data_IF_934478892217
#
_entry.id   IF_934478892217
#
_cell.length_a   1.000
_cell.length_b   1.000
_cell.length_c   1.000
_cell.angle_alpha   90.00
_cell.angle_beta   90.00
_cell.angle_gamma   90.00
#
_symmetry.space_group_name_H-M   'P 1'
#
loop_
_entity.id
_entity.type
_entity.pdbx_description
1 polymer ?
#
# COMPACT_ATOMS: atom_id res chain seq x y z
N UNK A 1 6.73 -0.18 22.52
CA UNK A 1 5.68 0.35 22.01
C UNK A 1 6.48 0.79 20.93
N UNK A 2 6.04 1.13 19.57
CA UNK A 2 6.79 1.57 18.45
C UNK A 2 6.93 2.91 18.23
N UNK A 3 7.61 3.54 17.49
CA UNK A 3 8.26 5.26 17.86
C UNK A 3 7.02 5.65 16.87
N UNK A 4 6.17 6.39 17.13
CA UNK A 4 5.54 6.75 15.64
C UNK A 4 6.55 7.42 14.91
N UNK A 5 6.29 7.29 13.53
CA UNK A 5 7.23 8.14 12.48
C UNK A 5 7.21 9.36 12.80
N UNK A 6 6.46 10.09 13.57
CA UNK A 6 6.29 11.60 14.07
C UNK A 6 6.72 12.11 15.41
N UNK A 7 8.04 11.30 15.81
CA UNK A 7 8.01 11.62 17.52
C UNK A 7 8.03 13.25 17.54
N UNK A 8 7.33 13.94 18.33
CA UNK A 8 7.52 15.42 19.46
C UNK A 8 6.92 16.41 18.29
N UNK A 9 6.08 16.23 17.55
CA UNK A 9 5.17 17.04 16.88
C UNK A 9 3.36 17.07 17.61
N UNK A 10 2.59 17.39 18.47
CA UNK A 10 1.81 17.46 18.58
C UNK A 10 0.91 17.60 17.41
N UNK A 11 0.25 16.57 17.66
CA UNK A 11 -0.54 16.48 15.68
C UNK A 11 -2.04 17.35 16.06
N UNK A 12 -2.37 18.43 15.50
CA UNK A 12 -3.60 19.21 15.22
C UNK A 12 -4.57 18.72 13.92
N UNK A 13 -5.65 19.16 14.23
CA UNK A 13 -6.91 19.05 13.05
C UNK A 13 -6.05 19.68 11.72
N UNK A 14 -6.01 19.42 10.79
CA UNK A 14 -5.30 19.85 9.42
C UNK A 14 -3.77 19.99 9.52
N UNK A 15 -3.18 19.33 9.92
CA UNK A 15 -1.42 18.98 10.14
C UNK A 15 -1.47 17.86 8.69
N UNK A 16 -0.26 18.43 7.62
CA UNK A 16 -0.22 17.88 6.52
C UNK A 16 1.05 16.54 6.88
N UNK A 17 0.38 15.27 6.78
CA UNK A 17 1.11 13.89 6.98
C UNK A 17 1.70 13.74 5.87
N UNK A 18 1.60 13.90 4.65
CA UNK A 18 2.18 13.29 3.31
C UNK A 18 1.20 14.44 2.29
N UNK A 19 1.91 14.04 1.10
CA UNK A 19 1.21 14.88 -0.13
C UNK A 19 1.73 13.93 -1.38
N UNK A 20 0.87 14.14 -2.33
CA UNK A 20 0.68 13.43 -3.65
C UNK A 20 0.78 14.35 -5.03
N UNK A 21 0.68 13.48 -5.63
CA UNK A 21 0.10 14.43 -6.64
C UNK A 21 -0.38 15.72 -7.10
N UNK A 22 -1.59 15.05 -6.23
CA UNK A 22 -3.24 15.92 -6.68
C UNK A 22 -3.74 15.89 -5.08
N UNK A 23 -3.81 15.43 -4.22
CA UNK A 23 -4.11 15.53 -2.68
C UNK A 23 -3.26 15.59 -1.64
N UNK A 24 -3.37 16.26 -0.19
CA UNK A 24 -2.94 15.84 0.56
C UNK A 24 -3.55 14.94 1.14
N UNK A 25 -2.49 14.36 2.24
CA UNK A 25 -2.86 13.26 3.65
C UNK A 25 -2.54 13.88 5.14
N UNK A 26 -4.08 14.92 5.60
CA UNK A 26 -3.89 15.23 6.69
C UNK A 26 -4.48 15.01 8.06
N UNK A 27 -3.98 14.90 8.74
CA UNK A 27 -4.37 14.64 10.24
C UNK A 27 -5.96 15.16 10.53
N UNK A 28 -6.99 13.95 11.01
CA UNK A 28 -8.36 14.55 11.99
C UNK A 28 -8.21 14.16 13.39
N UNK A 29 -7.71 13.08 13.96
CA UNK A 29 -7.97 13.00 15.19
C UNK A 29 -6.78 11.12 15.42
N UNK A 30 -6.85 10.75 16.41
CA UNK A 30 -6.00 9.64 16.60
C UNK A 30 -6.59 8.49 15.60
N UNK A 31 -7.33 8.35 15.30
CA UNK A 31 -7.89 6.97 14.64
C UNK A 31 -8.02 7.71 12.99
N UNK A 32 -8.14 8.66 12.18
CA UNK A 32 -8.59 8.81 10.90
C UNK A 32 -7.73 10.18 10.38
N UNK A 33 -7.85 10.22 8.79
CA UNK A 33 -7.17 10.98 8.32
C UNK A 33 -8.10 11.52 7.03
N UNK A 34 -7.51 12.52 6.28
CA UNK A 34 -8.73 13.14 5.19
C UNK A 34 -7.16 13.02 3.88
N UNK A 35 -7.80 12.16 3.06
CA UNK A 35 -6.92 12.11 1.68
C UNK A 35 -7.46 13.26 0.70
N UNK A 36 -7.36 14.50 0.30
CA UNK A 36 -7.90 15.51 -0.17
C UNK A 36 -7.06 16.46 -0.23
N UNK A 37 -7.55 17.01 -2.19
CA UNK A 37 -6.99 18.74 -2.65
C UNK A 37 -6.83 19.88 -1.67
N UNK A 38 -7.88 19.92 -0.66
CA UNK A 38 -8.07 21.17 -0.01
C UNK A 38 -7.84 20.81 1.56
N UNK A 39 -6.83 21.67 2.19
CA UNK A 39 -7.48 21.91 3.88
C UNK A 39 -7.63 22.51 4.20
N UNK A 40 -9.06 22.84 5.33
CA UNK A 40 -9.90 23.77 5.47
C UNK A 40 -9.35 23.16 7.27
N UNK A 41 -9.45 24.50 8.17
CA UNK A 41 -9.38 24.73 9.33
C UNK A 41 -9.73 25.61 10.05
N UNK A 42 -10.85 25.63 10.74
CA UNK A 42 -11.66 26.41 11.53
C UNK A 42 -12.53 27.37 9.59
N UNK A 43 -12.82 26.82 8.93
CA UNK A 43 -13.58 27.20 7.75
C UNK A 43 -13.34 28.10 7.00
N UNK A 44 -11.54 28.11 7.31
CA UNK A 44 -10.67 28.98 6.44
C UNK A 44 -9.43 28.00 5.92
N UNK A 45 -9.72 28.01 4.73
CA UNK A 45 -8.59 27.46 3.60
C UNK A 45 -7.27 27.27 3.63
N UNK A 46 -6.60 26.32 4.50
CA UNK A 46 -4.95 26.30 4.71
C UNK A 46 -3.94 25.99 3.46
N UNK A 47 -4.39 25.34 2.87
CA UNK A 47 -4.11 24.66 1.78
C UNK A 47 -4.96 23.91 0.37
N UNK A 48 -4.48 24.18 -0.57
CA UNK A 48 -5.17 23.67 -1.81
C UNK A 48 -4.17 23.27 -2.47
N UNK A 49 -4.76 22.05 -3.45
CA UNK A 49 -4.25 22.24 -5.40
C UNK A 49 -5.19 22.46 -5.94
N UNK A 50 -4.45 23.20 -7.12
CA UNK A 50 -5.33 24.65 -7.76
C UNK A 50 -6.38 23.45 -8.79
N UNK A 51 -5.95 21.98 -9.07
CA UNK A 51 -6.93 21.78 -9.68
C UNK A 51 -7.80 20.29 -8.54
N UNK A 52 -9.13 19.92 -8.42
CA UNK A 52 -9.81 18.96 -7.79
C UNK A 52 -9.77 17.84 -8.04
N UNK A 53 -9.37 16.84 -6.83
CA UNK A 53 -9.26 15.49 -7.33
C UNK A 53 -10.82 15.16 -6.71
N UNK A 54 -11.89 15.72 -6.82
CA UNK A 54 -12.91 15.17 -6.63
C UNK A 54 -13.47 13.73 -6.75
N UNK A 55 -13.16 13.75 -8.18
CA UNK A 55 -13.95 12.72 -9.27
C UNK A 55 -12.68 11.35 -8.72
N UNK A 56 -11.59 11.72 -8.78
CA UNK A 56 -10.28 10.82 -8.49
C UNK A 56 -10.67 10.26 -6.77
N UNK A 57 -10.94 10.95 -5.99
CA UNK A 57 -12.03 10.44 -4.32
C UNK A 57 -13.11 9.92 -4.44
N UNK A 58 -13.85 10.32 -5.20
CA UNK A 58 -15.21 9.16 -5.19
C UNK A 58 -15.31 7.74 -6.12
N UNK A 59 -14.00 7.59 -7.03
CA UNK A 59 -13.29 6.93 -7.73
C UNK A 59 -12.33 5.78 -6.77
N UNK A 60 -11.90 6.35 -5.95
CA UNK A 60 -11.06 5.44 -5.13
C UNK A 60 -12.30 4.91 -3.83
N UNK A 61 -13.04 5.81 -3.43
CA UNK A 61 -13.98 5.39 -2.67
C UNK A 61 -14.79 4.05 -2.92
N UNK A 62 -15.18 4.20 -4.22
CA UNK A 62 -15.99 2.99 -5.07
C UNK A 62 -15.23 1.75 -5.04
N UNK A 63 -13.90 1.82 -5.36
CA UNK A 63 -13.19 0.97 -5.16
C UNK A 63 -12.81 0.18 -3.75
N UNK A 64 -12.85 0.73 -2.50
CA UNK A 64 -13.10 0.58 -1.30
C UNK A 64 -14.41 0.05 -0.50
N UNK A 65 -15.45 0.17 -1.45
CA UNK A 65 -16.76 -0.34 -1.18
C UNK A 65 -16.67 -1.69 -2.21
N UNK A 66 -16.33 -1.43 -3.33
CA UNK A 66 -16.02 -2.92 -3.97
C UNK A 66 -14.65 -4.28 -2.97
N UNK A 67 -14.01 -3.76 -2.67
CA UNK A 67 -13.29 -5.00 -1.79
C UNK A 67 -13.60 -5.60 -0.71
N UNK A 68 -14.64 -4.49 -0.10
CA UNK A 68 -15.21 -4.46 1.58
C UNK A 68 -13.94 -4.34 2.45
N UNK A 69 -14.22 -5.27 3.71
CA UNK A 69 -13.42 -4.95 4.79
C UNK A 69 -12.17 -6.32 4.75
N UNK A 70 -11.08 -6.30 5.14
CA UNK A 70 -9.98 -6.63 5.38
C UNK A 70 -9.11 -6.79 6.25
N UNK A 71 -8.20 -7.42 7.09
CA UNK A 71 -8.16 -7.13 7.76
C UNK A 71 -6.20 -6.74 7.37
N UNK A 72 -5.86 -6.99 6.23
CA UNK A 72 -4.39 -6.16 5.68
C UNK A 72 -5.03 -5.07 4.65
N UNK A 73 -6.34 -4.55 4.17
CA UNK A 73 -6.96 -3.40 3.75
C UNK A 73 -6.64 -2.10 4.44
N UNK A 74 -6.22 -1.23 3.94
CA UNK A 74 -6.51 0.45 4.90
C UNK A 74 -8.13 0.62 5.02
N UNK A 75 -8.48 0.71 6.22
CA UNK A 75 -9.90 1.03 6.11
C UNK A 75 -10.34 2.40 5.61
N UNK A 76 -11.29 2.32 4.85
CA UNK A 76 -11.82 3.31 4.68
C UNK A 76 -13.23 4.05 4.84
N UNK A 77 -13.41 4.99 6.08
CA UNK A 77 -14.69 5.47 6.61
C UNK A 77 -15.71 5.73 5.63
N UNK A 78 -14.96 6.50 4.76
CA UNK A 78 -16.61 7.37 3.54
C UNK A 78 -15.73 8.51 3.33
N UNK A 79 -16.77 8.85 2.10
CA UNK A 79 -16.69 10.59 1.91
C UNK A 79 -17.15 11.55 2.59
N UNK A 80 -15.82 12.54 2.82
CA UNK A 80 -16.57 13.72 3.57
C UNK A 80 -17.10 14.69 2.30
N UNK A 81 -18.25 15.46 2.32
CA UNK A 81 -18.63 15.94 1.53
C UNK A 81 -18.91 17.56 1.63
N UNK A 82 -18.81 18.37 1.32
CA UNK A 82 -19.42 20.08 1.48
C UNK A 82 -21.10 20.35 0.95
N UNK A 83 -21.73 20.21 1.77
CA UNK A 83 -22.97 20.73 1.14
C UNK A 83 -22.50 22.46 0.77
N UNK A 84 -22.88 22.84 -0.28
CA UNK A 84 -22.71 24.27 0.00
C UNK A 84 -24.30 24.94 0.77
N UNK A 85 -24.07 25.71 1.72
CA UNK A 85 -25.43 26.43 1.82
C UNK A 85 -25.85 26.97 1.40
N UNK A 86 -27.13 26.96 1.02
CA UNK A 86 -27.80 27.44 -0.55
C UNK A 86 -27.80 28.89 0.26
N UNK A 87 -27.72 30.03 -0.79
CA UNK A 87 -27.30 31.16 -0.68
C UNK A 87 -28.67 31.89 -0.09
N UNK A 88 -28.57 32.48 1.63
CA UNK A 88 -29.22 33.58 2.24
C UNK A 88 -30.16 34.20 1.12
N UNK A 89 -31.23 33.29 1.43
CA UNK A 89 -32.03 34.70 0.40
C UNK A 89 -32.39 35.59 0.70
N UNK A 90 -31.89 36.83 -0.13
CA UNK A 90 -31.84 38.14 0.59
C UNK A 90 -33.93 38.51 0.19
N UNK A 91 -34.41 39.03 0.70
CA UNK A 91 -35.82 38.75 0.75
C UNK A 91 -36.55 40.14 -0.54
N UNK A 92 -36.43 39.97 -1.74
CA UNK A 92 -36.49 40.45 -2.55
C UNK A 92 -37.95 39.66 -3.63
N UNK A 93 -39.17 40.10 -3.59
CA UNK A 93 -39.56 39.46 -4.73
C UNK A 93 -38.55 39.77 -5.72
N UNK A 94 -38.99 38.01 -6.58
CA UNK A 94 -38.86 37.77 -8.21
C UNK A 94 -39.51 36.32 -8.32
N UNK A 95 -40.12 35.68 -9.00
CA UNK A 95 -40.91 34.36 -9.39
C UNK A 95 -39.15 33.75 -9.39
N UNK A 96 -38.64 33.19 -8.79
CA UNK A 96 -36.75 32.60 -9.01
C UNK A 96 -37.89 31.37 -9.34
N UNK A 97 -36.83 31.00 -10.56
CA UNK A 97 -37.12 29.52 -10.70
C UNK A 97 -36.05 28.64 -9.60
N UNK A 98 -36.96 27.89 -9.35
CA UNK A 98 -36.42 26.67 -8.29
C UNK A 98 -34.91 26.25 -8.48
N UNK A 99 -33.98 26.82 -7.73
CA UNK A 99 -32.10 26.88 -7.55
C UNK A 99 -32.10 25.08 -7.75
N UNK A 100 -30.96 24.93 -8.55
CA UNK A 100 -30.43 23.51 -9.03
C UNK A 100 -30.20 23.25 -7.45
N UNK A 101 -30.48 21.48 -7.07
CA UNK A 101 -30.10 21.39 -6.05
C UNK A 101 -28.66 21.89 -5.47
N UNK A 102 -27.73 21.84 -4.54
CA UNK A 102 -26.71 22.40 -4.25
C UNK A 102 -25.79 21.26 -4.56
N UNK A 103 -24.56 21.73 -5.39
CA UNK A 103 -23.49 20.88 -5.79
C UNK A 103 -22.95 20.01 -4.52
N UNK A 104 -23.14 18.56 -4.71
CA UNK A 104 -22.35 17.98 -3.43
C UNK A 104 -20.91 17.76 -4.03
N UNK A 105 -19.87 18.45 -3.40
CA UNK A 105 -18.39 18.57 -3.72
C UNK A 105 -17.84 17.00 -2.89
N UNK A 106 -17.51 17.12 -3.51
CA UNK A 106 -16.39 15.29 -2.41
C UNK A 106 -15.13 16.63 -2.12
N UNK A 107 -15.42 16.34 -1.06
CA UNK A 107 -13.88 17.34 -0.34
C UNK A 107 -12.91 16.23 0.26
N UNK A 108 -13.41 15.30 0.85
CA UNK A 108 -11.62 14.47 0.99
C UNK A 108 -12.28 12.74 1.40
N UNK A 109 -11.76 11.74 1.34
CA UNK A 109 -11.21 10.28 1.55
C UNK A 109 -11.38 10.02 2.68
N UNK A 110 -12.36 10.40 4.16
CA UNK A 110 -11.84 9.42 5.42
C UNK A 110 -11.28 8.30 5.21
N UNK A 111 -10.29 8.25 6.10
CA UNK A 111 -9.06 6.94 5.77
C UNK A 111 -8.70 6.74 7.06
N UNK A 112 -8.49 5.75 7.95
CA UNK A 112 -7.76 4.95 8.84
C UNK A 112 -6.00 6.01 8.80
N UNK A 113 -5.99 6.32 10.04
CA UNK A 113 -4.52 6.39 10.58
C UNK A 113 -3.31 5.64 10.64
N UNK A 114 -2.59 5.59 10.05
CA UNK A 114 -1.32 4.96 9.93
C UNK A 114 -0.15 5.20 10.97
N UNK A 115 0.00 4.96 11.81
CA UNK A 115 1.25 5.91 13.22
C UNK A 115 2.77 5.53 13.08
N UNK A 116 2.48 4.23 12.00
CA UNK A 116 3.90 4.23 11.85
C UNK A 116 4.76 4.50 10.26
N UNK A 117 3.93 5.18 9.18
CA UNK A 117 4.41 5.36 7.92
C UNK A 117 3.95 4.25 6.88
N UNK A 118 4.84 4.38 6.37
CA UNK A 118 5.13 2.96 5.23
C UNK A 118 6.10 1.91 5.36
N UNK A 119 5.54 0.50 4.71
CA UNK A 119 6.78 -0.23 4.77
C UNK A 119 8.02 -0.29 4.43
N UNK A 120 8.00 1.12 3.29
CA UNK A 120 9.06 1.95 2.99
C UNK A 120 9.92 2.33 3.84
N UNK A 121 8.92 3.26 4.42
CA UNK A 121 9.40 4.20 5.18
C UNK A 121 10.42 3.81 6.58
N UNK A 122 9.94 2.76 7.01
CA UNK A 122 10.39 2.11 7.88
C UNK A 122 11.93 1.15 7.14
N UNK A 123 11.73 0.81 6.25
CA UNK A 123 13.59 0.10 5.59
C UNK A 123 13.97 1.14 5.69
N UNK A 124 13.75 2.61 5.05
CA UNK A 124 14.71 3.44 4.89
C UNK A 124 14.93 4.23 6.47
N UNK A 125 14.32 4.67 7.76
CA UNK A 125 14.85 5.15 8.37
C UNK A 125 15.86 4.67 8.83
N UNK A 126 16.04 3.18 9.17
CA UNK A 126 17.08 2.65 9.72
C UNK A 126 17.37 2.51 10.91
N UNK A 127 16.04 1.61 11.76
CA UNK A 127 15.94 1.99 13.14
C UNK A 127 17.41 1.05 13.55
N UNK A 128 17.75 1.37 15.08
CA UNK A 128 18.55 0.37 15.72
C UNK A 128 17.87 -0.84 15.65
N UNK A 129 19.14 -1.98 15.60
CA UNK A 129 18.57 -3.40 15.14
C UNK A 129 17.84 -3.46 14.00
N UNK A 130 18.38 -2.79 12.76
CA UNK A 130 17.69 -3.19 11.41
C UNK A 130 18.89 -4.02 10.68
N UNK A 131 18.53 -5.20 9.88
CA UNK A 131 16.94 -5.35 9.22
C UNK A 131 15.99 -5.94 10.60
N UNK A 132 14.86 -5.75 11.04
CA UNK A 132 14.05 -6.38 11.27
C UNK A 132 14.19 -8.14 11.68
N UNK A 133 14.68 -8.70 12.91
CA UNK A 133 14.41 -9.68 12.69
C UNK A 133 13.20 -10.76 11.99
N UNK A 134 13.99 -11.83 11.59
CA UNK A 134 13.25 -12.71 10.24
C UNK A 134 12.02 -13.06 10.94
N UNK A 135 11.15 -13.49 11.89
CA UNK A 135 9.93 -13.44 12.14
C UNK A 135 9.21 -12.12 11.59
N UNK A 136 9.68 -11.58 12.45
CA UNK A 136 9.17 -9.82 12.16
C UNK A 136 8.92 -9.33 10.22
N UNK A 137 10.35 -9.54 9.67
CA UNK A 137 9.82 -9.80 8.06
C UNK A 137 9.04 -11.02 6.99
N UNK A 138 8.81 -11.72 7.78
CA UNK A 138 8.04 -13.14 7.73
C UNK A 138 6.47 -12.58 7.64
N UNK A 139 6.48 -11.87 8.51
CA UNK A 139 4.87 -11.67 8.64
C UNK A 139 4.34 -10.41 8.10
N UNK A 140 5.72 -9.07 7.86
CA UNK A 140 5.19 -8.44 6.68
C UNK A 140 4.84 -8.53 5.40
N UNK A 141 5.73 -9.81 5.01
CA UNK A 141 5.70 -10.34 3.71
C UNK A 141 4.22 -11.23 3.67
N UNK A 142 3.52 -11.71 4.88
CA UNK A 142 2.71 -12.66 4.61
C UNK A 142 1.41 -11.53 4.28
N UNK A 143 0.95 -10.47 5.30
CA UNK A 143 0.12 -9.46 5.77
C UNK A 143 0.52 -8.98 3.74
N UNK A 144 1.43 -8.04 3.22
CA UNK A 144 1.19 -7.67 2.10
C UNK A 144 0.76 -8.71 0.91
N UNK A 145 1.20 -10.28 0.83
CA UNK A 145 0.42 -11.15 0.34
C UNK A 145 -1.02 -11.50 0.41
N UNK A 146 -1.27 -11.41 1.68
CA UNK A 146 -2.53 -11.19 1.68
C UNK A 146 -3.67 -9.74 1.21
N UNK A 147 -3.07 -8.82 1.44
CA UNK A 147 -3.52 -8.19 1.07
C UNK A 147 -3.86 -7.59 -0.46
N UNK A 148 -2.66 -8.78 -1.49
CA UNK A 148 -2.96 -8.92 -3.06
C UNK A 148 -4.06 -9.65 -3.11
N UNK A 149 -3.88 -11.32 -2.29
CA UNK A 149 -4.57 -12.24 -2.90
C UNK A 149 -5.88 -11.53 -2.51
N UNK A 150 -6.45 -10.47 -1.66
CA UNK A 150 -7.53 -10.58 -1.51
C UNK A 150 -8.08 -9.22 -2.37
N UNK A 151 -6.93 -8.49 -2.91
CA UNK A 151 -7.78 -7.33 -3.56
C UNK A 151 -7.72 -8.50 -5.24
N UNK A 152 -6.97 -9.27 -6.03
CA UNK A 152 -7.12 -9.65 -6.86
C UNK A 152 -8.92 -10.91 -6.80
N UNK A 153 -8.63 -11.30 -5.40
CA UNK A 153 -10.16 -12.05 -5.17
C UNK A 153 -11.45 -11.32 -5.65
N UNK A 154 -11.06 -10.13 -5.49
CA UNK A 154 -12.39 -9.18 -5.56
C UNK A 154 -12.36 -8.63 -7.14
N UNK A 155 -11.73 -9.24 -7.97
CA UNK A 155 -11.18 -8.18 -9.42
C UNK A 155 -10.70 -7.00 -9.52
N UNK A 156 -9.61 -6.70 -8.36
CA UNK A 156 -9.24 -5.85 -8.40
C UNK A 156 -8.10 -5.20 -8.76
N UNK A 157 -7.33 -4.72 -9.58
CA UNK A 157 -6.11 -4.53 -9.84
C UNK A 157 -5.35 -3.85 -9.19
N UNK A 158 -4.30 -3.04 -8.61
CA UNK A 158 -4.30 -2.41 -7.98
C UNK A 158 -3.09 -0.99 -8.41
N UNK A 159 -2.52 -1.36 -9.46
CA UNK A 159 -1.54 -0.90 -11.07
C UNK A 159 -0.36 0.28 -10.23
N UNK A 160 -0.25 0.14 -8.75
CA UNK A 160 1.32 0.62 -8.91
C UNK A 160 1.63 -0.11 -6.91
N UNK A 161 1.42 -1.21 -7.24
CA UNK A 161 1.82 -2.27 -6.36
C UNK A 161 3.47 -1.84 -5.81
N UNK A 162 3.69 -1.36 -4.58
CA UNK A 162 4.95 -1.23 -4.10
C UNK A 162 5.11 -1.55 -2.39
N UNK A 163 6.50 -1.38 -1.67
CA UNK A 163 6.27 -0.70 -0.31
C UNK A 163 6.00 0.59 0.29
N UNK A 164 5.62 1.60 -0.47
CA UNK A 164 5.14 2.79 -0.27
C UNK A 164 4.01 2.62 -0.06
N UNK A 165 2.94 2.06 -0.92
CA UNK A 165 1.58 1.64 -0.48
C UNK A 165 1.09 0.94 0.15
N UNK A 166 1.84 -0.02 1.17
CA UNK A 166 1.31 -0.62 2.61
C UNK A 166 2.19 0.20 3.54
N UNK A 167 0.90 0.35 4.54
CA UNK A 167 0.59 1.16 5.64
C UNK A 167 1.13 0.70 6.76
N UNK A 168 1.73 1.25 8.01
CA UNK A 168 2.60 0.32 8.87
C UNK A 168 1.07 0.54 10.36
N UNK A 169 0.88 -0.49 11.26
CA UNK A 169 0.15 -0.82 12.59
C UNK A 169 0.93 -1.45 13.07
N UNK A 170 0.30 -0.92 14.75
CA UNK A 170 0.69 -1.65 15.81
C UNK A 170 0.02 -3.57 15.51
N UNK A 171 0.66 -4.58 15.30
CA UNK A 171 0.33 -5.64 15.69
C UNK A 171 0.23 -5.77 17.34
N UNK A 172 -0.71 -7.19 17.54
CA UNK A 172 -0.56 -7.33 18.76
C UNK A 172 1.08 -8.29 18.93
N UNK A 173 1.74 -7.94 20.09
CA UNK A 173 3.19 -8.76 20.60
C UNK A 173 2.49 -10.24 20.60
N UNK A 174 1.52 -10.21 21.41
CA UNK A 174 1.39 -11.69 21.21
C UNK A 174 0.74 -12.32 20.34
N UNK A 175 1.11 -13.74 19.75
CA UNK A 175 1.22 -14.35 18.68
C UNK A 175 -0.40 -13.98 18.06
N UNK A 176 -0.71 -13.44 17.05
CA UNK A 176 -2.00 -13.48 16.38
C UNK A 176 -2.07 -14.83 15.93
N UNK A 177 -2.96 -15.72 16.77
CA UNK A 177 -2.87 -17.28 16.35
C UNK A 177 -2.53 -18.11 16.25
N UNK A 178 -0.93 -17.63 15.62
CA UNK A 178 -0.20 -18.48 15.07
C UNK A 178 0.65 -19.27 15.01
N UNK A 179 0.52 -19.30 16.84
CA UNK A 179 1.42 -20.26 17.60
C UNK A 179 3.30 -20.35 17.20
N UNK A 180 3.32 -18.59 16.93
CA UNK A 180 4.58 -18.45 16.23
C UNK A 180 5.38 -17.82 17.49
N UNK A 181 5.78 -18.51 18.50
CA UNK A 181 6.73 -18.51 19.76
C UNK A 181 6.76 -17.32 19.85
N UNK A 182 5.97 -16.07 20.27
CA UNK A 182 6.05 -14.89 20.81
C UNK A 182 6.55 -14.47 22.20
N UNK A 183 8.01 -14.59 21.88
CA UNK A 183 8.84 -13.66 22.56
C UNK A 183 8.82 -12.12 22.19
N UNK A 184 9.08 -11.57 23.45
CA UNK A 184 9.06 -9.83 23.08
C UNK A 184 9.50 -9.46 21.70
N UNK A 185 8.72 -9.20 20.46
CA UNK A 185 9.32 -9.00 19.55
C UNK A 185 8.70 -7.18 19.46
N UNK A 186 10.16 -6.41 20.13
CA UNK A 186 9.73 -4.82 19.64
C UNK A 186 9.42 -4.10 18.68
N UNK A 187 9.19 -4.63 17.77
CA UNK A 187 8.32 -4.33 16.62
C UNK A 187 7.58 -5.31 16.17
N UNK A 188 6.06 -5.05 16.64
CA UNK A 188 5.18 -6.08 16.40
C UNK A 188 4.07 -4.97 15.03
N UNK A 189 4.69 -5.40 13.93
CA UNK A 189 3.85 -4.24 12.78
C UNK A 189 3.55 -5.20 12.18
N UNK A 190 1.96 -4.75 11.61
CA UNK A 190 0.97 -4.83 10.73
C UNK A 190 1.46 -4.28 9.66
N UNK A 191 1.15 -4.80 8.12
CA UNK A 191 1.01 -4.09 6.69
C UNK A 191 -0.86 -4.10 6.34
N UNK A 192 -0.88 -2.97 5.93
CA UNK A 192 -2.20 -2.54 5.29
C UNK A 192 -1.85 -2.15 4.21
N UNK A 193 -2.76 -2.54 2.90
CA UNK A 193 -2.63 -2.02 1.40
C UNK A 193 -3.51 -1.39 1.38
N UNK A 194 -3.63 0.31 0.84
CA UNK A 194 -4.03 1.28 0.71
C UNK A 194 -3.51 2.26 -0.83
N UNK A 195 -3.84 3.47 -1.22
CA UNK A 195 -4.28 3.98 -2.07
C UNK A 195 -4.23 3.60 -3.64
N UNK A 196 -6.00 2.90 -3.75
CA UNK A 196 -6.06 2.82 -4.66
C UNK A 196 -6.88 3.43 -5.75
N UNK A 197 -6.18 4.78 -5.30
CA UNK A 197 -6.93 5.46 -6.75
C UNK A 197 -6.70 5.19 -7.70
N UNK A 198 -5.35 4.64 -8.85
CA UNK A 198 -5.76 4.30 -9.60
C UNK A 198 -5.83 3.04 -9.79
N UNK A 199 -6.80 2.19 -9.28
CA UNK A 199 -6.61 0.88 -9.21
C UNK A 199 -7.75 0.81 -10.34
N UNK A 200 -7.96 -0.61 -10.62
CA UNK A 200 -9.28 -0.89 -11.81
C UNK A 200 -9.85 -1.93 -11.42
N UNK A 201 -11.10 -2.14 -11.98
CA UNK A 201 -12.20 -3.45 -11.74
C UNK A 201 -12.74 -4.06 -12.73
N UNK A 202 -12.23 -5.43 -12.93
CA UNK A 202 -12.19 -6.44 -13.76
C UNK A 202 -13.96 -6.12 -14.31
N UNK A 203 -14.06 -5.86 -15.40
CA UNK A 203 -15.55 -5.98 -16.04
C UNK A 203 -15.85 -4.89 -15.66
N UNK A 204 -15.49 -3.44 -15.57
CA UNK A 204 -15.88 -2.19 -15.24
C UNK A 204 -15.26 -1.09 -15.65
N UNK A 205 -14.11 -1.47 -16.73
CA UNK A 205 -12.92 -0.49 -17.39
C UNK A 205 -13.22 0.57 -18.20
N UNK A 206 -14.65 0.74 -18.17
CA UNK A 206 -15.06 1.75 -18.79
C UNK A 206 -15.00 2.87 -17.94
N UNK A 207 -15.47 2.70 -16.25
CA UNK A 207 -15.51 3.41 -15.27
C UNK A 207 -14.47 3.35 -14.69
N UNK A 208 -13.13 2.22 -14.92
CA UNK A 208 -12.06 2.19 -14.13
C UNK A 208 -10.96 1.94 -15.17
N UNK A 209 -10.35 3.19 -15.78
CA UNK A 209 -9.50 3.03 -16.54
C UNK A 209 -8.20 3.23 -16.28
N UNK A 210 -7.09 2.82 -16.72
CA UNK A 210 -6.03 2.79 -16.41
C UNK A 210 -5.36 4.49 -16.60
N UNK A 211 -5.29 4.54 -15.39
CA UNK A 211 -4.20 6.46 -15.07
C UNK A 211 -3.62 6.41 -14.26
N UNK A 212 -2.58 5.16 -14.00
CA UNK A 212 -1.41 5.57 -13.61
C UNK A 212 -0.39 3.72 -13.80
N UNK A 213 0.78 3.76 -13.91
CA UNK A 213 1.18 3.39 -14.32
C UNK A 213 2.72 2.53 -12.80
N UNK A 214 3.06 1.35 -12.84
CA UNK A 214 3.85 0.72 -12.07
C UNK A 214 5.34 1.58 -11.78
N UNK A 215 5.77 1.54 -10.77
CA UNK A 215 6.80 2.26 -10.27
C UNK A 215 8.23 1.34 -10.86
N UNK A 216 9.00 2.20 -11.53
CA UNK A 216 10.45 1.43 -12.75
C UNK A 216 10.54 0.12 -11.94
N UNK A 217 11.01 -0.05 -10.88
CA UNK A 217 11.91 -0.56 -9.75
C UNK A 217 10.69 -2.17 -9.60
N UNK A 218 9.82 -1.89 -9.89
CA UNK A 218 8.57 -2.74 -9.61
C UNK A 218 8.03 -3.13 -10.63
N UNK A 219 8.31 -2.88 -11.73
CA UNK A 219 7.73 -2.69 -12.93
C UNK A 219 8.45 -4.22 -14.08
N UNK A 220 6.94 -4.75 -14.40
CA UNK A 220 7.08 -6.38 -14.99
C UNK A 220 8.20 -5.61 -16.80
N UNK A 221 8.98 -6.53 -16.79
CA UNK A 221 9.89 -6.06 -17.81
C UNK A 221 8.69 -6.77 -18.71
N UNK A 222 9.28 -6.32 -20.62
CA UNK A 222 7.80 -6.13 -21.63
C UNK A 222 8.30 -7.70 -22.20
N UNK A 223 9.48 -8.71 -21.94
CA UNK A 223 9.65 -9.82 -22.22
C UNK A 223 9.42 -10.23 -24.06
N UNK A 224 9.63 -9.52 -24.83
CA UNK A 224 9.97 -8.90 -25.94
C UNK A 224 8.23 -8.91 -26.53
N UNK A 225 6.80 -8.71 -25.68
CA UNK A 225 5.91 -8.63 -26.23
C UNK A 225 6.25 -7.21 -26.95
N UNK A 226 4.97 -7.05 -27.91
CA UNK A 226 4.73 -6.00 -28.70
C UNK A 226 4.62 -4.55 -28.41
N UNK A 227 3.85 -4.59 -27.14
CA UNK A 227 3.72 -2.82 -26.59
C UNK A 227 3.69 -3.35 -25.26
N UNK A 228 4.26 -2.40 -24.26
CA UNK A 228 4.12 -2.47 -23.08
C UNK A 228 2.65 -3.24 -21.91
N UNK A 229 1.75 -2.75 -22.96
CA UNK A 229 -0.19 -2.57 -22.66
C UNK A 229 -0.23 -4.45 -22.99
N UNK A 230 0.54 -5.21 -23.45
CA UNK A 230 0.24 -6.61 -23.56
C UNK A 230 0.81 -7.59 -22.53
N UNK A 231 1.55 -6.78 -21.67
CA UNK A 231 1.57 -7.99 -19.99
C UNK A 231 0.28 -8.04 -19.30
N UNK A 232 0.40 -9.18 -19.33
CA UNK A 232 -1.22 -9.32 -18.30
C UNK A 232 -1.04 -8.93 -17.14
N UNK A 233 -1.89 -8.38 -16.67
CA UNK A 233 -2.27 -7.59 -15.47
C UNK A 233 -2.03 -8.11 -14.29
N UNK A 234 -1.99 -9.65 -13.87
CA UNK A 234 -2.32 -10.73 -12.96
C UNK A 234 -0.37 -10.29 -12.84
N UNK A 235 0.39 -10.91 -14.05
CA UNK A 235 2.03 -10.68 -14.02
C UNK A 235 2.64 -9.61 -13.58
N UNK A 236 1.93 -8.42 -13.70
CA UNK A 236 2.49 -6.95 -13.62
C UNK A 236 2.32 -7.02 -11.84
N UNK A 237 1.40 -7.28 -11.68
CA UNK A 237 0.90 -7.25 -9.76
C UNK A 237 1.87 -8.52 -9.42
N UNK A 238 1.99 -9.57 -9.76
CA UNK A 238 2.59 -10.71 -9.23
C UNK A 238 4.20 -10.60 -9.18
N UNK A 239 4.84 -10.13 -10.43
CA UNK A 239 5.72 -9.36 -10.21
C UNK A 239 6.27 -7.77 -9.36
N UNK A 240 5.25 -6.94 -9.07
CA UNK A 240 5.34 -5.95 -8.63
C UNK A 240 5.28 -6.66 -6.59
N UNK A 241 4.69 -7.90 -6.34
CA UNK A 241 4.42 -8.53 -5.53
C UNK A 241 5.93 -8.65 -4.63
N UNK A 242 6.30 -9.59 -5.69
CA UNK A 242 8.19 -10.47 -5.77
C UNK A 242 8.97 -9.56 -4.79
N UNK A 243 8.81 -8.02 -5.66
CA UNK A 243 9.80 -6.73 -5.77
C UNK A 243 9.34 -6.12 -4.36
N UNK A 244 8.33 -6.21 -3.56
CA UNK A 244 7.97 -6.14 -2.35
C UNK A 244 8.17 -6.76 -1.06
N UNK A 245 8.43 -8.34 -1.36
CA UNK A 245 8.70 -9.28 -0.80
C UNK A 245 10.36 -9.32 -0.48
N UNK A 246 10.97 -9.04 -1.51
CA UNK A 246 11.88 -8.68 -1.76
C UNK A 246 12.78 -7.35 -0.65
N UNK A 247 12.15 -6.51 -1.53
CA UNK A 247 12.52 -5.39 -0.64
C UNK A 247 12.04 -5.64 1.16
N UNK A 248 11.22 -6.44 1.62
CA UNK A 248 11.20 -6.54 3.01
C UNK A 248 12.28 -7.23 3.28
N UNK A 249 12.61 -8.87 2.53
CA UNK A 249 13.54 -9.56 3.38
C UNK A 249 15.20 -9.13 2.91
N UNK A 250 15.24 -8.42 1.79
CA UNK A 250 16.66 -7.63 1.21
C UNK A 250 16.81 -6.58 2.69
N UNK A 251 16.01 -5.79 3.04
CA UNK A 251 15.58 -4.49 3.68
C UNK A 251 16.42 -3.17 2.28
N UNK A 252 15.92 -3.73 1.74
CA UNK A 252 16.20 -2.59 0.39
C UNK A 252 15.93 -2.56 -0.47
N UNK A 253 15.67 -1.68 -1.71
CA UNK A 253 14.86 -1.61 -3.10
C UNK A 253 15.42 -2.57 -3.69
N UNK A 254 14.49 -3.34 -4.89
CA UNK A 254 15.33 -3.85 -6.08
C UNK A 254 16.50 -3.16 -6.93
N UNK A 255 17.70 -3.43 -6.78
CA UNK A 255 18.73 -2.28 -7.52
C UNK A 255 18.81 -1.31 -7.36
N UNK A 256 18.46 -1.16 -5.98
CA UNK A 256 18.73 0.11 -5.11
C UNK A 256 19.52 1.16 -5.77
N UNK A 257 19.68 2.16 -5.99
CA UNK A 257 20.80 3.35 -6.55
C UNK A 257 20.81 3.27 -7.77
N UNK A 258 20.36 2.47 -9.02
CA UNK A 258 20.32 2.54 -9.93
C UNK A 258 20.01 3.52 -10.88
N UNK A 259 19.49 3.50 -11.47
CA UNK A 259 18.58 4.73 -12.41
C UNK A 259 17.33 3.72 -12.95
N UNK A 260 16.33 4.14 -13.34
CA UNK A 260 15.19 3.45 -14.27
C UNK A 260 15.29 2.85 -15.55
N UNK A 261 16.30 3.22 -15.97
CA UNK A 261 17.14 3.08 -17.58
C UNK A 261 17.89 2.00 -17.35
N UNK A 262 18.91 1.68 -16.20
CA UNK A 262 19.52 0.41 -16.08
C UNK A 262 18.57 -0.47 -15.42
N UNK A 263 17.70 -0.34 -14.59
CA UNK A 263 16.60 -1.40 -14.09
C UNK A 263 15.88 -2.22 -15.30
N UNK A 264 15.55 -1.38 -16.10
CA UNK A 264 14.91 -1.97 -17.37
C UNK A 264 15.45 -2.73 -18.20
N UNK A 265 16.84 -2.37 -18.69
CA UNK A 265 17.46 -3.80 -18.90
C UNK A 265 17.80 -4.53 -18.31
N UNK A 266 18.22 -4.13 -17.15
CA UNK A 266 18.39 -5.47 -16.11
C UNK A 266 17.20 -6.43 -16.28
N UNK A 267 16.20 -6.05 -15.76
CA UNK A 267 15.37 -6.53 -15.94
C UNK A 267 14.85 -7.53 -16.91
N UNK A 268 14.99 -6.82 -18.36
CA UNK A 268 14.70 -7.45 -20.07
C UNK A 268 15.76 -8.61 -20.06
N UNK A 269 17.14 -8.66 -19.77
CA UNK A 269 18.27 -9.30 -19.57
C UNK A 269 17.94 -10.22 -18.42
N UNK A 270 16.88 -10.59 -17.79
CA UNK A 270 16.59 -11.74 -16.57
C UNK A 270 17.35 -11.32 -15.63
N UNK A 271 18.29 -10.66 -15.41
CA UNK A 271 19.28 -9.80 -14.23
C UNK A 271 18.28 -9.31 -13.11
N UNK A 272 18.57 -10.35 -11.83
CA UNK A 272 17.51 -9.66 -10.79
C UNK A 272 18.13 -9.97 -9.49
N UNK A 273 18.01 -9.24 -8.69
CA UNK A 273 18.47 -8.71 -7.11
C UNK A 273 19.00 -10.43 -6.91
N UNK A 274 20.33 -10.42 -6.35
CA UNK A 274 20.45 -12.01 -5.50
C UNK A 274 19.53 -12.44 -4.14
N UNK A 275 18.77 -13.38 -4.17
CA UNK A 275 18.07 -14.11 -3.03
C UNK A 275 18.79 -14.50 -1.83
N UNK A 276 20.75 -14.93 -2.36
CA UNK A 276 21.72 -15.26 -1.91
C UNK A 276 22.38 -14.45 -0.86
N UNK A 277 22.96 -14.39 0.39
CA UNK A 277 23.77 -13.86 1.13
C UNK A 277 24.98 -13.49 0.47
N UNK A 278 24.97 -11.59 0.74
CA UNK A 278 25.23 -10.54 0.34
C UNK A 278 26.64 -10.00 1.24
N UNK A 279 27.71 -9.51 1.05
CA UNK A 279 28.73 -9.20 1.99
C UNK A 279 28.13 -8.33 3.42
N UNK A 280 26.86 -7.73 3.09
CA UNK A 280 26.69 -7.15 4.49
C UNK A 280 26.29 -7.52 5.64
N UNK A 281 26.21 -9.11 5.71
CA UNK A 281 25.76 -9.49 7.28
C UNK A 281 24.41 -10.00 7.12
N UNK A 282 23.19 -10.32 6.38
CA UNK A 282 21.89 -9.76 6.51
C UNK A 282 21.18 -11.35 6.45
N UNK A 283 22.19 -11.93 6.22
CA UNK A 283 22.13 -13.85 5.84
C UNK A 283 20.80 -14.25 4.70
N UNK A 284 20.94 -15.44 4.35
CA UNK A 284 20.37 -15.47 3.01
C UNK A 284 18.48 -15.52 3.55
N UNK A 285 17.99 -14.67 2.05
CA UNK A 285 16.29 -14.72 1.81
C UNK A 285 16.10 -16.04 2.53
N UNK A 286 15.65 -17.30 3.06
CA UNK A 286 14.84 -17.94 3.56
C UNK A 286 14.69 -18.80 1.76
N UNK A 287 14.64 -19.85 2.15
CA UNK A 287 14.51 -20.95 0.32
C UNK A 287 13.10 -20.51 -0.02
N UNK A 288 11.99 -20.82 0.97
CA UNK A 288 10.75 -20.66 0.33
C UNK A 288 10.22 -19.23 -0.18
N UNK A 289 10.96 -18.16 0.63
CA UNK A 289 10.76 -16.82 0.48
C UNK A 289 11.15 -16.18 -0.92
N UNK A 290 12.44 -16.89 -0.84
CA UNK A 290 13.28 -17.15 -2.31
C UNK A 290 12.37 -17.72 -3.54
N UNK A 291 12.00 -18.36 -3.44
CA UNK A 291 11.49 -19.56 -4.28
C UNK A 291 10.09 -18.29 -4.42
N UNK A 292 9.34 -17.97 -3.77
CA UNK A 292 8.04 -17.04 -3.88
C UNK A 292 8.73 -15.70 -4.84
N UNK A 293 9.31 -15.10 -4.37
CA UNK A 293 10.21 -13.95 -5.24
C UNK A 293 10.70 -14.17 -6.88
N UNK A 294 11.49 -15.55 -6.70
CA UNK A 294 11.86 -16.47 -8.00
C UNK A 294 10.71 -16.02 -9.11
N UNK A 295 9.62 -16.88 -8.54
CA UNK A 295 8.57 -17.53 -9.55
C UNK A 295 7.74 -16.28 -9.44
N UNK A 296 7.46 -15.27 -8.61
CA UNK A 296 6.91 -13.86 -9.26
C UNK A 296 7.59 -13.17 -10.46
N UNK A 297 9.17 -12.72 -10.11
CA UNK A 297 9.95 -12.34 -11.12
C UNK A 297 10.01 -13.36 -12.35
N UNK A 298 9.97 -14.48 -12.23
CA UNK A 298 9.73 -15.17 -13.40
C UNK A 298 8.44 -15.42 -14.27
N UNK A 299 7.42 -14.67 -13.67
CA UNK A 299 6.30 -14.97 -14.56
C UNK A 299 5.89 -17.07 -14.22
N UNK A 300 5.95 -17.33 -12.66
CA UNK A 300 5.71 -18.76 -12.62
C UNK A 300 4.17 -19.06 -12.25
N UNK A 301 3.91 -17.59 -11.98
CA UNK A 301 2.56 -18.14 -10.98
C UNK A 301 1.56 -16.97 -11.51
N UNK A 302 0.16 -17.56 -11.17
CA UNK A 302 -1.37 -17.34 -11.70
C UNK A 302 -2.17 -16.95 -10.95
N UNK A 303 -1.88 -16.61 -9.53
CA UNK A 303 -2.47 -16.32 -8.66
C UNK A 303 -1.56 -16.35 -6.63
N UNK A 304 -1.89 -14.57 -6.58
CA UNK A 304 -1.41 -14.31 -5.18
C UNK A 304 -1.79 -15.06 -4.20
N UNK A 305 -2.60 -15.70 -4.02
CA UNK A 305 -2.85 -17.15 -3.27
C UNK A 305 -1.77 -18.02 -2.98
N UNK A 306 -1.42 -18.58 -4.27
CA UNK A 306 0.02 -19.23 -4.97
C UNK A 306 0.94 -19.11 -3.59
N UNK A 307 0.96 -17.32 -3.98
CA UNK A 307 2.22 -16.89 -3.59
C UNK A 307 2.43 -16.97 -2.04
N UNK A 308 0.93 -16.22 -1.40
CA UNK A 308 0.81 -16.46 0.07
C UNK A 308 0.65 -17.99 0.66
N UNK A 309 0.21 -18.70 0.26
CA UNK A 309 0.44 -20.82 0.73
C UNK A 309 1.60 -20.89 0.79
N UNK A 310 2.84 -20.02 0.55
CA UNK A 310 4.12 -20.70 0.03
C UNK A 310 4.93 -19.83 1.40
N UNK A 311 4.17 -18.51 1.64
CA UNK A 311 4.69 -17.72 2.77
C UNK A 311 4.07 -18.18 4.23
N UNK A 312 3.26 -18.68 4.27
CA UNK A 312 2.49 -19.35 5.12
C UNK A 312 3.39 -20.92 6.07
N UNK A 313 3.36 -21.83 4.74
CA UNK A 313 4.54 -22.73 4.67
C UNK A 313 5.69 -22.89 5.61
N UNK A 314 5.97 -21.48 5.49
CA UNK A 314 7.19 -21.28 5.88
C UNK A 314 7.34 -20.73 7.70
N UNK A 315 7.35 -21.85 8.91
CA UNK A 315 7.51 -21.62 9.50
C UNK A 315 6.03 -22.13 10.97
N UNK A 316 5.59 -23.45 10.35
CA UNK A 316 5.14 -24.17 11.65
C UNK A 316 6.57 -25.44 11.90
N UNK A 317 7.42 -24.13 12.40
CA UNK A 317 9.05 -25.30 12.94
C UNK A 317 8.72 -25.82 13.89
N UNK A 318 7.88 -27.04 13.92
CA UNK A 318 8.00 -28.45 14.79
C UNK A 318 9.50 -28.85 14.74
N UNK A 319 10.33 -28.12 16.13
CA UNK A 319 11.60 -28.59 16.15
C UNK A 319 11.41 -30.10 15.93
N UNK A 320 12.38 -30.81 15.31
CA UNK A 320 12.53 -32.22 15.47
C UNK A 320 13.35 -32.36 16.95
N UNK A 321 12.24 -33.16 17.48
CA UNK A 321 13.30 -33.46 18.72
C UNK A 321 14.75 -33.96 18.63
N UNK A 322 15.42 -33.45 19.39
CA UNK A 322 16.88 -33.91 19.38
C UNK A 322 17.17 -35.16 20.14
N UNK A 323 17.15 -35.84 18.92
CA UNK A 323 17.83 -37.47 19.43
C UNK A 323 18.75 -37.06 20.43
N UNK A 324 18.64 -36.96 21.65
CA UNK A 324 19.24 -37.62 22.70
C UNK A 324 20.19 -38.72 22.68
N UNK A 325 21.42 -38.58 22.21
CA UNK A 325 22.31 -39.51 22.37
C UNK A 325 23.50 -39.24 23.03
#
# INVERSE_FOLDING_TARGET
MATPLFPGKELVFGTILGMGGSCFVSYIDEHTVYKGYEIRVNGRRKSYYPISCEEDLAREFAVYQHLGPHDCILRCYGLDVIHDEPPIAKPHRSKAKVPPPPAVAVHALRLELAPHGTVRDLIQKKLPGSPLPLPARLRLCRDVAAAVAHTHSRGVWHQDLSCRNFLLFPGTGAGDGDGDGGGDCPYPYRAKLGDFGGSIIQGREDEFPTIVGEEPQYMLPNRGRADMDDRPLIKRELFALGCCLYEIMAWRRPHQGQTDSEVAKQYERGEFPSLKEEEDGRGDIPAAVAKAIDGCWNEVYDSADRVLAILENVGIGRERPRDDW
#
